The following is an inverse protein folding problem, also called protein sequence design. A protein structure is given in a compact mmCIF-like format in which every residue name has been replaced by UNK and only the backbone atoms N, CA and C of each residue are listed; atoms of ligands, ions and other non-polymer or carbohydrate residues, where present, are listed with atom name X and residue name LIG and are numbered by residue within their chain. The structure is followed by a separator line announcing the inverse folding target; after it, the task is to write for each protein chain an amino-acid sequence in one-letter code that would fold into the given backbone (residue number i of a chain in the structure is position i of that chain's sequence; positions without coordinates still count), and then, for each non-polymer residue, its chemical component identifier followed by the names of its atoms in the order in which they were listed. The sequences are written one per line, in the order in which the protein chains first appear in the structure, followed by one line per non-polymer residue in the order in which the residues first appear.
data_IF_339376961199
#
_entry.id   IF_339376961199
#
_cell.length_a   1.000
_cell.length_b   1.000
_cell.length_c   1.000
_cell.angle_alpha   90.00
_cell.angle_beta   90.00
_cell.angle_gamma   90.00
#
_symmetry.space_group_name_H-M   'P 1'
#
loop_
_entity.id
_entity.type
_entity.pdbx_description
1 polymer ?
#
# COMPACT_ATOMS: atom_id res chain seq x y z
N UNK A 1 -30.99 -6.75 21.78
CA UNK A 1 -30.04 -7.07 20.24
C UNK A 1 -29.18 -5.46 20.14
N UNK A 2 -28.01 -5.80 21.40
CA UNK A 2 -26.80 -4.58 20.82
C UNK A 2 -26.29 -4.64 19.98
N UNK A 3 -26.13 -3.78 18.49
CA UNK A 3 -25.31 -3.70 17.88
C UNK A 3 -23.94 -2.84 18.27
N UNK A 4 -23.10 -3.51 18.35
CA UNK A 4 -22.23 -2.87 18.51
C UNK A 4 -21.27 -2.14 17.20
N UNK A 5 -21.92 -1.18 16.82
CA UNK A 5 -21.01 -0.20 16.13
C UNK A 5 -19.57 -0.41 16.41
N UNK A 6 -18.76 -1.02 15.52
CA UNK A 6 -17.37 -1.24 15.59
C UNK A 6 -16.47 0.13 15.13
N UNK A 7 -15.65 0.81 15.77
CA UNK A 7 -15.05 2.07 15.68
C UNK A 7 -13.89 1.36 14.82
N UNK A 8 -14.07 1.87 13.35
CA UNK A 8 -13.00 1.59 12.57
C UNK A 8 -11.73 2.79 12.58
N UNK A 9 -10.67 1.58 14.02
CA UNK A 9 -10.06 2.38 14.66
C UNK A 9 -8.61 3.01 13.62
N UNK A 10 -8.60 1.75 12.50
CA UNK A 10 -7.77 2.38 11.49
C UNK A 10 -7.81 3.02 10.63
N UNK A 11 -9.30 3.43 10.32
CA UNK A 11 -9.31 4.65 9.46
C UNK A 11 -9.38 6.07 10.08
N UNK A 12 -9.27 5.87 11.24
CA UNK A 12 -9.56 7.35 12.59
C UNK A 12 -7.72 7.23 12.76
N UNK A 13 -6.76 6.32 12.35
CA UNK A 13 -5.66 6.48 12.86
C UNK A 13 -4.48 7.52 11.22
N UNK A 14 -5.34 6.14 10.78
CA UNK A 14 -4.94 7.52 9.27
C UNK A 14 -5.89 8.65 8.90
N UNK A 15 -7.10 9.19 9.64
CA UNK A 15 -7.54 10.51 9.35
C UNK A 15 -6.70 11.42 10.49
N UNK A 16 -6.53 10.51 11.70
CA UNK A 16 -5.36 11.86 12.25
C UNK A 16 -4.08 11.72 11.87
N UNK A 17 -3.25 10.97 11.47
CA UNK A 17 -2.19 11.31 11.00
C UNK A 17 -2.04 12.31 9.78
N UNK A 18 -2.83 11.47 8.44
CA UNK A 18 -3.28 12.49 7.68
C UNK A 18 -3.41 14.01 8.26
N UNK A 19 -4.30 14.48 8.99
CA UNK A 19 -4.83 15.83 10.15
C UNK A 19 -3.39 16.20 10.40
N UNK A 20 -2.62 15.32 11.49
CA UNK A 20 -1.36 15.85 11.67
C UNK A 20 -0.34 16.34 10.80
N UNK A 21 0.04 15.48 9.56
CA UNK A 21 0.70 15.91 8.34
C UNK A 21 0.12 16.73 8.00
N UNK A 22 -1.28 17.42 7.62
CA UNK A 22 -1.65 18.49 7.07
C UNK A 22 -1.48 20.34 8.38
N UNK A 23 -1.85 19.19 9.39
CA UNK A 23 -1.17 20.26 10.40
C UNK A 23 0.12 21.10 10.54
N UNK A 24 1.28 19.89 10.16
CA UNK A 24 2.73 20.27 9.56
C UNK A 24 2.79 20.97 8.65
N UNK A 25 2.01 20.27 7.70
CA UNK A 25 2.49 20.96 5.88
C UNK A 25 1.71 22.84 6.49
N UNK A 26 0.67 23.09 7.44
CA UNK A 26 -0.02 24.51 7.05
C UNK A 26 0.69 25.17 8.09
N UNK A 27 1.70 24.67 9.11
CA UNK A 27 1.85 25.21 10.37
C UNK A 27 3.77 25.71 8.95
N UNK A 28 4.40 25.43 8.45
CA UNK A 28 5.33 24.92 7.33
C UNK A 28 5.53 26.17 6.81
N UNK A 29 3.87 26.27 6.26
CA UNK A 29 3.34 27.26 4.98
C UNK A 29 2.76 28.74 5.81
N UNK A 30 2.72 28.51 6.67
CA UNK A 30 2.30 29.84 7.70
C UNK A 30 3.25 30.20 8.20
N UNK A 31 4.25 29.73 8.31
CA UNK A 31 5.74 30.26 9.01
C UNK A 31 6.69 30.86 7.51
N UNK A 32 6.51 29.77 6.48
CA UNK A 32 6.90 30.39 5.58
C UNK A 32 6.66 31.77 4.93
N UNK A 33 5.44 31.97 4.57
CA UNK A 33 4.49 33.26 3.95
C UNK A 33 4.54 34.48 5.52
N UNK A 34 4.52 34.25 6.48
CA UNK A 34 4.85 35.01 7.29
C UNK A 34 6.31 35.63 7.62
N UNK A 35 7.39 34.99 7.01
CA UNK A 35 8.82 35.37 6.78
C UNK A 35 8.56 36.12 5.61
N UNK A 36 8.11 35.76 4.42
CA UNK A 36 8.41 35.88 2.92
C UNK A 36 7.45 37.26 3.00
N UNK A 37 6.59 37.91 3.55
CA UNK A 37 5.94 39.25 3.66
C UNK A 37 6.84 40.27 5.07
N UNK A 38 7.90 40.03 5.45
CA UNK A 38 8.34 40.87 6.67
C UNK A 38 9.51 41.80 6.17
N UNK A 39 10.13 41.41 5.39
CA UNK A 39 11.30 41.91 4.75
C UNK A 39 12.02 42.06 3.43
N UNK A 40 11.14 42.99 3.02
CA UNK A 40 11.38 43.77 2.11
C UNK A 40 12.30 44.57 1.94
N UNK A 41 13.78 44.61 1.94
CA UNK A 41 14.39 45.78 2.03
C UNK A 41 15.81 46.09 2.36
N UNK A 42 16.62 44.65 2.49
CA UNK A 42 17.73 44.46 3.19
C UNK A 42 18.54 43.26 2.65
N UNK A 43 19.70 43.20 2.20
CA UNK A 43 21.00 42.06 1.63
C UNK A 43 20.24 40.85 2.32
N UNK A 44 20.61 41.05 3.74
CA UNK A 44 20.00 39.90 4.57
C UNK A 44 18.20 38.79 4.02
N UNK A 45 17.38 40.38 3.74
CA UNK A 45 16.23 39.30 2.89
C UNK A 45 16.45 38.80 1.75
N UNK A 46 17.51 39.01 1.36
CA UNK A 46 17.65 38.23 -0.01
C UNK A 46 18.37 36.80 0.34
N UNK A 47 19.32 37.11 0.98
CA UNK A 47 20.10 35.35 1.41
C UNK A 47 18.89 34.65 2.06
N UNK A 48 18.08 35.18 3.00
CA UNK A 48 16.79 34.29 3.17
C UNK A 48 15.89 33.49 2.26
N UNK A 49 15.89 34.45 1.14
CA UNK A 49 14.92 33.99 0.34
C UNK A 49 15.77 33.41 -0.81
N UNK A 50 16.93 33.59 -0.96
CA UNK A 50 18.30 32.50 -1.45
C UNK A 50 17.97 31.16 -0.23
N UNK A 51 18.31 30.83 0.62
CA UNK A 51 18.26 29.97 1.30
C UNK A 51 17.41 29.01 1.17
N UNK A 52 15.86 29.79 1.33
CA UNK A 52 14.09 29.04 1.19
C UNK A 52 14.43 28.54 -0.22
N UNK A 53 14.43 29.43 -1.38
CA UNK A 53 14.36 28.76 -2.47
C UNK A 53 15.47 27.67 -2.41
N UNK A 54 16.68 27.81 -2.44
CA UNK A 54 17.64 26.65 -2.81
C UNK A 54 16.63 25.28 -1.44
N UNK A 55 16.51 25.59 -0.87
CA UNK A 55 16.02 24.48 0.17
C UNK A 55 14.60 24.11 -0.57
N UNK A 56 14.08 24.63 -0.96
CA UNK A 56 13.10 24.35 -1.97
C UNK A 56 13.03 23.15 -2.94
N UNK A 57 14.43 23.35 -3.61
CA UNK A 57 14.66 22.75 -4.64
C UNK A 57 15.26 22.04 -4.59
N UNK A 58 16.41 21.43 -3.27
CA UNK A 58 16.65 20.55 -2.82
C UNK A 58 15.89 19.55 -2.29
N UNK A 59 14.64 20.38 -1.71
CA UNK A 59 13.33 19.11 -1.36
C UNK A 59 12.97 18.64 -2.06
N UNK A 60 13.28 18.26 -3.63
CA UNK A 60 12.91 17.67 -4.34
C UNK A 60 12.90 16.02 -4.02
N UNK A 61 12.16 15.36 -4.53
CA UNK A 61 11.56 14.02 -3.71
C UNK A 61 12.62 13.31 -3.65
N UNK A 62 13.13 13.24 -5.74
CA UNK A 62 13.87 12.50 -6.27
C UNK A 62 15.64 12.02 -5.16
N UNK A 63 15.81 13.03 -5.14
CA UNK A 63 16.99 14.07 -4.35
C UNK A 63 17.12 13.29 -3.07
N UNK A 64 16.80 13.44 -2.08
CA UNK A 64 16.48 13.17 -0.85
C UNK A 64 15.82 11.83 -0.51
N UNK A 65 15.51 11.10 -1.41
CA UNK A 65 15.24 9.83 -1.38
C UNK A 65 16.49 9.02 -1.89
N UNK A 66 17.60 9.36 -2.72
CA UNK A 66 18.79 9.04 -2.89
C UNK A 66 19.68 9.06 -1.51
N UNK A 67 19.47 10.37 -0.78
CA UNK A 67 20.29 10.45 0.33
C UNK A 67 20.13 9.93 1.25
N UNK A 68 18.91 9.81 1.80
CA UNK A 68 17.72 8.54 2.90
C UNK A 68 18.02 6.91 2.51
N UNK A 69 18.32 6.90 1.11
CA UNK A 69 19.02 5.47 0.83
C UNK A 69 20.44 5.65 0.62
N UNK A 70 21.37 6.10 0.53
CA UNK A 70 22.78 6.32 0.55
C UNK A 70 23.37 5.61 -0.81
N UNK A 71 22.15 5.96 -2.32
CA UNK A 71 22.33 5.33 -3.26
C UNK A 71 23.36 6.16 -3.96
N UNK A 72 23.93 5.55 -4.97
CA UNK A 72 24.78 6.17 -6.10
C UNK A 72 25.67 7.32 -5.53
N UNK A 73 26.17 8.42 -6.15
CA UNK A 73 26.79 9.53 -5.47
C UNK A 73 26.42 9.95 -5.12
N UNK A 74 25.23 10.17 -3.98
CA UNK A 74 24.45 11.00 -3.96
C UNK A 74 24.70 12.58 -3.57
N UNK A 75 26.25 12.30 -2.20
CA UNK A 75 26.91 13.59 -2.17
C UNK A 75 27.28 14.33 -3.00
N UNK A 76 27.80 13.90 -3.71
CA UNK A 76 28.21 14.92 -5.55
C UNK A 76 26.91 15.45 -6.07
N UNK A 77 25.98 14.92 -6.37
CA UNK A 77 24.79 15.12 -6.62
C UNK A 77 24.01 16.43 -5.98
N UNK A 78 24.12 15.85 -4.62
CA UNK A 78 23.59 17.16 -3.68
C UNK A 78 24.14 18.39 -3.82
N UNK A 79 26.18 18.24 -3.72
CA UNK A 79 27.17 19.42 -4.06
C UNK A 79 26.76 20.23 -5.55
N UNK A 80 26.86 19.52 -6.44
CA UNK A 80 26.86 20.03 -7.88
C UNK A 80 25.63 21.02 -7.88
N UNK A 81 24.52 20.27 -7.24
CA UNK A 81 22.93 20.48 -7.31
C UNK A 81 22.77 22.49 -6.37
N UNK A 82 23.81 22.29 -4.98
CA UNK A 82 23.72 23.55 -4.24
C UNK A 82 24.48 24.26 -4.59
N UNK A 83 26.00 24.09 -5.47
CA UNK A 83 26.63 24.98 -6.05
C UNK A 83 26.28 25.76 -7.93
N UNK A 84 25.39 25.00 -8.24
CA UNK A 84 24.40 25.68 -9.64
C UNK A 84 23.45 26.45 -9.02
N UNK A 85 22.84 26.47 -7.75
CA UNK A 85 21.51 27.19 -7.15
C UNK A 85 22.31 28.78 -6.64
N UNK A 86 23.79 28.55 -5.86
CA UNK A 86 24.24 29.08 -5.01
C UNK A 86 24.86 30.46 -5.95
N UNK A 87 24.83 31.58 -5.47
CA UNK A 87 25.49 32.95 -5.86
C UNK A 87 27.07 32.33 -5.73
N UNK A 88 28.04 32.99 -6.66
CA UNK A 88 29.69 33.04 -6.98
C UNK A 88 29.93 33.34 -5.55
N UNK A 89 30.67 33.21 -4.76
CA UNK A 89 31.46 33.77 -3.20
C UNK A 89 30.36 32.97 -1.97
N UNK A 90 29.51 32.24 -2.51
CA UNK A 90 28.88 32.16 -1.10
C UNK A 90 29.14 30.63 -0.63
N UNK A 91 29.26 30.81 1.10
CA UNK A 91 29.37 29.59 1.59
C UNK A 91 28.29 29.07 1.98
N UNK A 92 27.88 28.16 2.19
CA UNK A 92 27.01 26.69 2.95
C UNK A 92 27.23 25.88 3.89
N UNK A 93 26.42 25.25 4.66
CA UNK A 93 26.39 24.23 5.53
C UNK A 93 24.98 23.93 5.20
N UNK A 94 24.83 22.54 5.01
CA UNK A 94 23.32 21.59 4.58
C UNK A 94 23.18 20.22 5.66
N UNK A 95 22.40 20.06 6.69
CA UNK A 95 22.07 19.34 7.47
C UNK A 95 20.88 18.66 7.42
N UNK A 96 20.81 17.20 6.95
CA UNK A 96 19.82 16.62 6.70
C UNK A 96 19.36 15.83 7.66
N UNK A 97 18.22 15.91 8.73
CA UNK A 97 18.08 14.85 9.75
C UNK A 97 17.19 13.70 8.96
N UNK A 98 16.81 12.28 9.60
CA UNK A 98 15.60 11.61 9.62
C UNK A 98 14.98 12.16 11.13
N UNK A 99 13.43 11.80 10.70
CA UNK A 99 12.80 12.35 11.97
C UNK A 99 12.69 10.80 12.63
N UNK A 100 12.25 9.85 11.85
CA UNK A 100 12.12 8.10 12.43
C UNK A 100 13.32 7.40 12.76
N UNK A 101 14.50 7.81 12.36
CA UNK A 101 15.89 7.75 13.03
C UNK A 101 15.90 8.61 14.32
N UNK A 102 15.51 10.04 14.31
CA UNK A 102 15.89 10.72 15.18
C UNK A 102 17.20 10.63 15.32
N UNK A 103 18.29 11.39 13.83
CA UNK A 103 19.69 11.74 13.71
C UNK A 103 19.65 12.35 12.40
N UNK A 104 21.16 12.88 12.36
CA UNK A 104 21.55 13.70 11.25
C UNK A 104 22.17 12.32 10.46
N UNK A 105 21.28 11.97 8.68
CA UNK A 105 21.71 11.16 7.63
C UNK A 105 22.61 11.86 7.01
N UNK A 106 23.47 13.13 6.77
CA UNK A 106 23.72 13.57 5.77
C UNK A 106 24.35 15.18 6.54
N UNK A 107 25.57 15.56 5.96
CA UNK A 107 25.95 16.84 6.05
C UNK A 107 27.06 16.91 5.20
N UNK A 108 26.39 18.66 3.99
CA UNK A 108 27.24 18.62 3.68
C UNK A 108 28.02 20.17 3.83
N UNK A 109 29.21 20.68 4.02
CA UNK A 109 29.62 21.99 4.22
C UNK A 109 30.68 22.56 2.86
N UNK A 110 30.68 23.12 2.42
CA UNK A 110 31.73 24.53 1.71
C UNK A 110 32.92 25.41 2.42
N UNK A 111 32.53 25.11 3.50
CA UNK A 111 33.45 26.10 4.55
C UNK A 111 34.72 25.61 4.73
N UNK A 112 35.87 25.96 4.61
CA UNK A 112 37.27 25.62 5.35
C UNK A 112 37.44 26.29 6.53
N UNK A 113 37.40 25.71 7.47
CA UNK A 113 38.51 25.95 8.70
C UNK A 113 37.72 26.58 9.60
N UNK A 114 38.17 27.16 10.91
CA UNK A 114 37.32 27.02 12.41
C UNK A 114 36.90 28.61 12.42
N UNK A 115 37.34 29.62 11.42
CA UNK A 115 36.97 31.04 11.99
C UNK A 115 36.75 31.97 10.66
N UNK A 116 35.74 31.01 9.79
CA UNK A 116 35.25 31.80 8.83
C UNK A 116 33.83 32.84 9.28
N UNK A 117 32.97 32.14 10.11
CA UNK A 117 31.56 32.27 10.64
C UNK A 117 31.94 34.13 11.27
N UNK A 118 33.11 34.60 11.76
CA UNK A 118 33.41 35.80 11.98
C UNK A 118 33.16 36.79 11.11
N UNK A 119 32.44 37.69 11.03
CA UNK A 119 31.94 38.93 10.08
C UNK A 119 30.91 38.56 8.82
N UNK A 120 30.36 37.09 8.97
CA UNK A 120 29.61 36.76 7.66
C UNK A 120 28.39 37.20 8.39
N UNK A 121 27.67 37.71 6.75
CA UNK A 121 26.26 37.50 6.50
C UNK A 121 25.91 35.98 6.73
N UNK A 122 24.78 36.12 7.33
CA UNK A 122 24.03 34.24 7.35
C UNK A 122 23.03 34.31 7.47
N UNK A 123 21.87 33.39 7.01
CA UNK A 123 20.63 33.19 7.02
C UNK A 123 20.26 31.86 6.81
N UNK A 124 19.33 31.05 7.65
CA UNK A 124 19.17 29.43 7.83
C UNK A 124 18.21 29.13 7.56
N UNK A 125 17.73 28.11 6.06
CA UNK A 125 16.20 27.90 6.05
C UNK A 125 16.22 26.76 6.57
N UNK A 126 14.82 26.21 6.99
CA UNK A 126 14.67 24.39 7.50
C UNK A 126 13.19 24.58 6.48
N UNK A 127 13.36 22.92 6.06
CA UNK A 127 12.84 22.23 5.07
C UNK A 127 12.39 20.80 5.67
N UNK A 128 10.95 20.87 5.74
CA UNK A 128 10.63 19.27 6.08
C UNK A 128 9.68 18.51 4.68
N UNK A 129 10.35 17.69 4.36
CA UNK A 129 10.06 16.83 3.32
C UNK A 129 10.17 15.10 3.62
N UNK A 130 8.84 14.89 2.85
CA UNK A 130 8.08 13.18 3.04
C UNK A 130 9.12 12.26 1.92
N UNK A 131 9.49 11.04 2.57
CA UNK A 131 10.51 10.95 1.56
C UNK A 131 10.10 9.07 1.49
N UNK A 132 9.49 8.78 0.70
CA UNK A 132 9.17 7.50 0.56
C UNK A 132 10.34 6.72 0.29
N UNK A 133 10.77 5.61 1.58
CA UNK A 133 11.22 4.32 1.80
C UNK A 133 10.85 3.25 1.10
N UNK A 134 11.69 2.55 0.35
CA UNK A 134 11.55 1.05 -0.25
C UNK A 134 10.83 0.40 1.01
N UNK A 135 9.22 -0.42 0.60
CA UNK A 135 8.33 -0.66 1.15
C UNK A 135 9.24 -2.30 1.57
N UNK A 136 9.03 -2.76 3.16
CA UNK A 136 9.92 -3.27 3.40
C UNK A 136 8.95 -4.13 4.10
N UNK A 137 9.33 -5.83 4.46
CA UNK A 137 8.24 -6.77 4.52
C UNK A 137 7.97 -7.03 6.08
N UNK A 138 6.84 -6.57 6.37
CA UNK A 138 6.15 -7.11 7.95
C UNK A 138 5.91 -8.46 8.30
N UNK A 139 6.90 -9.08 8.32
CA UNK A 139 7.05 -10.30 8.56
C UNK A 139 5.86 -10.78 10.14
N UNK A 140 5.68 -9.70 10.85
CA UNK A 140 5.20 -9.44 12.15
C UNK A 140 3.67 -8.95 12.48
N UNK A 141 3.02 -8.59 10.72
CA UNK A 141 1.85 -8.04 10.62
C UNK A 141 0.78 -9.15 10.60
N UNK A 142 -0.45 -9.23 11.24
CA UNK A 142 -1.39 -10.53 11.57
C UNK A 142 -2.23 -10.50 10.37
N UNK A 143 -2.59 -11.65 9.75
CA UNK A 143 -3.41 -11.35 8.52
C UNK A 143 -4.35 -12.93 8.65
N UNK A 144 -5.89 -12.67 8.57
CA UNK A 144 -6.77 -12.95 8.40
C UNK A 144 -7.09 -13.07 6.95
N UNK A 145 -6.83 -14.29 6.23
CA UNK A 145 -7.18 -14.47 4.71
C UNK A 145 -8.54 -15.34 4.42
N UNK A 146 -9.33 -15.26 3.94
CA UNK A 146 -10.20 -15.88 3.38
C UNK A 146 -10.27 -16.14 1.81
N UNK A 147 -9.76 -17.71 1.23
CA UNK A 147 -10.00 -17.90 0.00
C UNK A 147 -11.53 -17.80 -0.21
N UNK A 148 -12.50 -17.49 -1.09
CA UNK A 148 -13.83 -17.11 -1.87
C UNK A 148 -13.33 -17.78 -3.62
N UNK A 149 -13.37 -19.35 -3.35
CA UNK A 149 -13.16 -20.38 -4.80
C UNK A 149 -14.17 -20.69 -5.36
N UNK A 150 -14.31 -20.52 -6.37
CA UNK A 150 -15.25 -21.43 -7.26
C UNK A 150 -14.85 -22.61 -7.84
N UNK A 151 -15.52 -23.43 -7.62
CA UNK A 151 -15.68 -24.59 -7.87
C UNK A 151 -17.05 -25.00 -8.90
N UNK A 152 -17.59 -23.99 -10.08
CA UNK A 152 -18.83 -24.27 -10.50
C UNK A 152 -18.28 -24.97 -11.70
N UNK A 153 -19.12 -25.96 -12.70
CA UNK A 153 -18.98 -26.77 -13.55
C UNK A 153 -17.62 -25.94 -14.44
N UNK A 154 -17.66 -24.83 -15.19
CA UNK A 154 -16.64 -24.10 -15.91
C UNK A 154 -14.96 -24.44 -15.30
N UNK A 155 -14.87 -24.40 -14.18
CA UNK A 155 -13.76 -25.03 -13.66
C UNK A 155 -13.47 -26.23 -13.76
N UNK A 156 -13.94 -26.75 -14.49
CA UNK A 156 -13.69 -28.15 -14.84
C UNK A 156 -13.09 -28.40 -15.97
N UNK A 157 -13.11 -27.34 -17.22
CA UNK A 157 -12.57 -26.89 -18.26
C UNK A 157 -10.86 -26.78 -18.37
N UNK A 158 -10.44 -26.73 -19.43
CA UNK A 158 -8.91 -26.50 -19.08
C UNK A 158 -9.01 -24.90 -19.78
N UNK A 159 -7.66 -24.45 -19.36
CA UNK A 159 -6.97 -23.67 -19.77
C UNK A 159 -6.78 -23.55 -21.41
N UNK A 160 -6.41 -22.60 -22.31
CA UNK A 160 -6.19 -22.53 -23.49
C UNK A 160 -4.54 -23.01 -23.37
N UNK A 161 -4.68 -24.01 -24.36
CA UNK A 161 -3.04 -24.73 -24.28
C UNK A 161 -2.41 -25.87 -23.08
N UNK A 162 -3.50 -25.91 -22.32
CA UNK A 162 -3.11 -26.77 -21.10
C UNK A 162 -3.56 -27.87 -20.73
N UNK A 163 -2.92 -29.18 -20.31
CA UNK A 163 -3.62 -30.60 -20.74
C UNK A 163 -4.74 -30.38 -19.34
N UNK A 164 -4.50 -29.55 -18.36
CA UNK A 164 -5.57 -30.05 -16.75
C UNK A 164 -6.44 -28.49 -16.50
N UNK A 165 -7.20 -28.77 -15.90
CA UNK A 165 -8.69 -28.01 -15.76
C UNK A 165 -8.54 -26.90 -14.69
N UNK A 166 -8.88 -26.02 -14.82
CA UNK A 166 -8.87 -24.42 -14.20
C UNK A 166 -9.01 -25.00 -12.61
N UNK A 167 -9.51 -25.83 -12.17
CA UNK A 167 -9.93 -26.01 -10.76
C UNK A 167 -8.16 -27.09 -10.07
N UNK A 168 -7.73 -27.53 -10.98
CA UNK A 168 -6.21 -28.16 -10.80
C UNK A 168 -5.19 -26.71 -10.54
N UNK A 169 -5.39 -25.77 -11.40
CA UNK A 169 -4.32 -24.88 -11.30
C UNK A 169 -5.06 -24.02 -10.22
N UNK A 170 -6.10 -24.10 -10.20
CA UNK A 170 -6.42 -22.99 -8.48
C UNK A 170 -6.76 -23.44 -7.45
N UNK A 171 -6.13 -24.91 -7.40
CA UNK A 171 -5.84 -25.60 -6.09
C UNK A 171 -4.53 -25.31 -6.02
N UNK A 172 -3.67 -25.53 -7.11
CA UNK A 172 -2.07 -25.40 -6.40
C UNK A 172 -1.46 -24.24 -6.67
N UNK A 173 -2.17 -23.03 -7.10
CA UNK A 173 -1.93 -21.76 -6.88
C UNK A 173 -2.78 -21.36 -5.22
N UNK A 174 -3.12 -21.91 -5.07
CA UNK A 174 -3.78 -21.61 -3.60
C UNK A 174 -3.26 -22.47 -2.57
N UNK A 175 -2.66 -23.17 -2.67
CA UNK A 175 -1.60 -24.45 -1.89
C UNK A 175 -0.87 -23.33 -1.80
N UNK A 176 0.36 -23.11 -3.04
CA UNK A 176 1.57 -21.93 -3.08
C UNK A 176 0.90 -21.00 -2.33
N UNK A 177 0.25 -20.14 -2.13
CA UNK A 177 -0.37 -19.31 -1.79
C UNK A 177 -0.39 -19.16 0.09
N UNK A 178 -0.82 -20.25 0.09
CA UNK A 178 -0.82 -20.88 1.87
C UNK A 178 0.56 -21.03 2.27
N UNK A 179 1.64 -22.02 1.38
CA UNK A 179 3.12 -22.09 1.52
C UNK A 179 3.76 -20.66 1.94
N UNK A 180 3.54 -19.94 0.88
CA UNK A 180 4.04 -18.35 1.12
C UNK A 180 3.90 -17.74 1.97
N UNK A 181 2.79 -17.88 3.25
CA UNK A 181 2.05 -17.15 4.19
C UNK A 181 3.52 -17.81 5.84
N UNK A 182 3.48 -17.01 6.38
CA UNK A 182 3.99 -16.76 7.56
C UNK A 182 3.00 -17.55 8.21
N UNK A 183 2.52 -18.70 8.82
CA UNK A 183 1.20 -19.14 9.53
C UNK A 183 1.37 -19.03 10.82
N UNK A 184 2.58 -18.54 12.05
CA UNK A 184 2.86 -17.71 12.96
C UNK A 184 1.96 -16.89 13.47
N UNK A 185 1.68 -15.88 11.65
CA UNK A 185 1.02 -14.73 11.95
C UNK A 185 -0.03 -14.66 11.56
N UNK A 186 0.08 -15.43 10.34
CA UNK A 186 -1.70 -15.94 9.74
C UNK A 186 -2.52 -16.63 9.64
N UNK A 187 -3.81 -16.61 9.41
CA UNK A 187 -4.32 -17.65 9.11
C UNK A 187 -5.58 -17.26 8.02
N UNK A 188 -5.44 -18.41 7.50
CA UNK A 188 -6.31 -19.15 6.13
C UNK A 188 -7.75 -19.78 6.19
N UNK A 189 -8.55 -19.35 5.94
CA UNK A 189 -10.21 -19.77 6.15
C UNK A 189 -10.36 -20.15 4.48
N UNK A 190 -11.45 -20.67 3.92
CA UNK A 190 -11.71 -21.21 2.97
C UNK A 190 -13.59 -21.43 2.52
N UNK A 191 -13.80 -20.78 1.82
CA UNK A 191 -15.74 -20.23 1.67
C UNK A 191 -15.58 -21.29 -0.03
N UNK A 192 -16.44 -21.99 -0.43
CA UNK A 192 -16.45 -22.42 -2.06
C UNK A 192 -17.80 -22.25 -2.42
N UNK A 193 -18.02 -21.44 -4.07
CA UNK A 193 -19.57 -21.83 -4.37
C UNK A 193 -19.46 -22.34 -5.96
N UNK A 194 -20.53 -23.11 -6.22
CA UNK A 194 -21.13 -23.46 -7.50
C UNK A 194 -22.56 -23.31 -7.44
N UNK A 195 -23.49 -24.38 -7.16
CA UNK A 195 -24.88 -24.13 -7.15
C UNK A 195 -25.31 -23.60 -5.51
N UNK A 196 -24.38 -23.79 -4.85
CA UNK A 196 -24.53 -24.03 -3.81
C UNK A 196 -23.37 -23.35 -3.19
N UNK A 197 -23.40 -22.22 -2.19
CA UNK A 197 -22.02 -21.70 -1.40
C UNK A 197 -21.70 -22.60 -0.24
N UNK A 198 -20.36 -23.25 0.47
CA UNK A 198 -20.15 -23.39 1.67
C UNK A 198 -19.12 -22.68 2.40
N UNK A 199 -18.97 -22.48 3.55
CA UNK A 199 -17.66 -22.77 4.49
C UNK A 199 -17.32 -23.84 4.47
N UNK A 200 -15.92 -24.01 3.78
CA UNK A 200 -15.04 -25.47 3.66
C UNK A 200 -14.12 -25.47 4.77
N UNK A 201 -13.24 -24.15 4.96
CA UNK A 201 -12.36 -24.15 6.26
C UNK A 201 -12.57 -22.95 6.91
N UNK A 202 -13.01 -22.83 7.84
CA UNK A 202 -12.87 -21.58 8.60
C UNK A 202 -11.32 -21.16 9.02
N UNK A 203 -11.17 -20.03 9.50
CA UNK A 203 -10.01 -19.00 10.04
C UNK A 203 -8.65 -20.10 11.01
N UNK A 204 -7.70 -20.41 10.33
CA UNK A 204 -6.89 -21.99 11.00
C UNK A 204 -5.65 -21.29 10.44
N UNK A 205 -4.36 -21.44 11.26
CA UNK A 205 -3.08 -21.25 11.31
C UNK A 205 -2.64 -23.02 11.24
N UNK A 206 -3.37 -23.73 10.86
CA UNK A 206 -3.14 -25.31 10.27
C UNK A 206 -3.08 -24.94 8.88
N UNK A 207 -1.68 -25.09 8.22
CA UNK A 207 -1.62 -24.83 6.49
C UNK A 207 -2.19 -26.62 6.23
N UNK A 208 -1.62 -27.55 7.07
CA UNK A 208 -2.47 -28.66 6.63
C UNK A 208 -3.93 -28.85 6.35
N UNK A 209 -4.52 -28.77 7.12
CA UNK A 209 -6.15 -28.51 7.00
C UNK A 209 -6.54 -27.65 6.17
N UNK A 210 -6.55 -26.37 5.86
CA UNK A 210 -6.48 -25.15 4.99
C UNK A 210 -5.99 -26.15 3.21
N UNK A 211 -4.66 -26.84 3.06
CA UNK A 211 -4.44 -27.69 1.91
C UNK A 211 -5.36 -28.78 1.71
N UNK A 212 -5.86 -29.65 2.88
CA UNK A 212 -6.28 -30.35 2.72
C UNK A 212 -7.92 -29.86 2.20
N UNK A 213 -8.43 -29.21 2.99
CA UNK A 213 -9.57 -28.64 2.33
C UNK A 213 -9.76 -28.12 0.87
N UNK A 214 -8.74 -27.53 0.25
CA UNK A 214 -8.48 -26.89 -1.48
C UNK A 214 -8.62 -28.14 -1.77
N UNK A 215 -7.81 -29.67 -1.44
CA UNK A 215 -7.56 -30.51 -2.04
C UNK A 215 -9.25 -31.12 -2.28
N UNK A 216 -10.47 -31.10 -1.26
CA UNK A 216 -11.23 -31.30 -1.72
C UNK A 216 -12.05 -30.70 -2.85
N UNK A 217 -11.56 -29.68 -3.33
CA UNK A 217 -12.98 -29.04 -4.08
C UNK A 217 -12.92 -29.70 -5.30
N UNK A 218 -14.51 -29.88 -5.60
CA UNK A 218 -14.71 -30.56 -6.87
C UNK A 218 -15.27 -29.72 -8.00
N UNK A 219 -14.94 -29.29 -9.08
CA UNK A 219 -15.88 -28.62 -10.03
C UNK A 219 -17.21 -29.32 -10.74
N UNK A 220 -18.42 -28.48 -10.18
CA UNK A 220 -20.40 -28.72 -10.84
C UNK A 220 -20.73 -27.85 -11.00
N UNK A 221 -21.75 -27.84 -11.35
CA UNK A 221 -23.10 -26.72 -11.06
C UNK A 221 -22.72 -25.58 -11.14
N UNK A 222 -23.13 -24.58 -11.16
CA UNK A 222 -23.82 -23.20 -11.12
C UNK A 222 -23.15 -22.13 -10.62
N UNK A 223 -22.85 -20.93 -10.56
CA UNK A 223 -21.73 -19.95 -9.93
C UNK A 223 -22.95 -19.33 -8.76
N UNK A 224 -22.97 -19.31 -7.60
CA UNK A 224 -23.39 -19.12 -6.51
C UNK A 224 -22.64 -18.11 -6.06
N UNK A 225 -21.94 -16.91 -6.79
CA UNK A 225 -20.53 -16.25 -5.97
C UNK A 225 -21.16 -15.21 -4.69
N UNK A 226 -22.12 -14.81 -4.98
CA UNK A 226 -22.86 -13.99 -3.83
C UNK A 226 -22.70 -15.13 -2.28
N UNK A 227 -23.46 -16.05 -2.07
CA UNK A 227 -22.95 -17.11 -1.88
C UNK A 227 -21.65 -17.34 -0.68
N UNK A 228 -20.78 -17.54 -1.83
CA UNK A 228 -19.47 -17.56 -1.23
C UNK A 228 -18.55 -16.19 -0.30
N UNK A 229 -18.63 -15.32 -0.60
CA UNK A 229 -19.18 -13.70 -0.20
C UNK A 229 -19.71 -14.15 1.28
N UNK A 230 -21.06 -13.76 1.18
CA UNK A 230 -22.11 -14.64 2.31
C UNK A 230 -21.35 -15.33 3.16
N UNK A 231 -20.93 -16.52 2.96
CA UNK A 231 -19.86 -17.17 4.06
C UNK A 231 -18.33 -17.10 4.63
N UNK A 232 -17.90 -15.81 3.41
CA UNK A 232 -16.43 -14.96 3.99
C UNK A 232 -16.94 -14.24 5.46
N UNK A 233 -17.87 -13.52 4.97
CA UNK A 233 -19.05 -12.32 6.19
C UNK A 233 -18.64 -13.08 7.49
N UNK A 234 -19.64 -13.84 7.50
CA UNK A 234 -20.13 -15.36 8.32
C UNK A 234 -18.95 -15.10 9.16
N UNK A 235 -17.71 -16.17 8.66
CA UNK A 235 -16.89 -16.31 8.97
C UNK A 235 -15.40 -15.22 9.74
N UNK A 236 -15.52 -13.90 9.43
CA UNK A 236 -14.86 -12.77 9.65
C UNK A 236 -15.91 -12.21 10.96
N UNK A 237 -16.93 -12.28 10.90
CA UNK A 237 -17.61 -12.06 11.62
C UNK A 237 -17.74 -12.85 13.63
N UNK A 238 -17.39 -13.83 13.25
CA UNK A 238 -17.26 -14.63 13.86
C UNK A 238 -16.09 -15.15 14.69
N UNK A 239 -15.16 -15.43 13.71
CA UNK A 239 -13.64 -15.83 14.30
C UNK A 239 -12.35 -14.75 13.71
N UNK A 240 -12.79 -13.65 12.89
CA UNK A 240 -11.91 -13.02 12.95
C UNK A 240 -11.17 -11.93 13.69
N UNK A 241 -9.93 -11.89 13.60
CA UNK A 241 -8.83 -11.52 14.99
C UNK A 241 -9.34 -9.44 14.65
N UNK A 242 -9.15 -9.02 15.92
CA UNK A 242 -9.29 -7.39 16.17
C UNK A 242 -7.78 -7.29 15.59
N UNK A 243 -7.74 -5.67 15.24
CA UNK A 243 -6.42 -5.17 14.90
C UNK A 243 -5.59 -5.91 13.54
N UNK A 244 -5.62 -6.96 13.00
CA UNK A 244 -5.34 -7.81 12.13
C UNK A 244 -5.72 -7.34 10.63
N UNK A 245 -5.03 -7.42 9.33
CA UNK A 245 -5.64 -7.32 8.02
C UNK A 245 -6.35 -8.51 7.49
N UNK A 246 -7.67 -7.91 7.11
CA UNK A 246 -8.38 -8.84 6.97
C UNK A 246 -8.71 -9.20 5.51
N UNK A 247 -8.75 -10.29 4.58
CA UNK A 247 -8.28 -10.22 3.13
C UNK A 247 -9.00 -10.92 2.94
N UNK A 248 -10.21 -10.76 1.60
CA UNK A 248 -10.83 -12.05 0.72
C UNK A 248 -9.85 -12.04 -0.55
N UNK A 249 -9.78 -13.14 -1.31
CA UNK A 249 -9.53 -13.44 -2.04
C UNK A 249 -10.64 -14.39 -3.11
N UNK A 250 -10.99 -13.56 -4.02
CA UNK A 250 -12.23 -13.69 -4.82
C UNK A 250 -11.63 -14.63 -6.15
N UNK A 251 -11.88 -15.61 -6.18
CA UNK A 251 -11.25 -16.81 -7.90
C UNK A 251 -12.36 -17.32 -8.45
N UNK A 252 -12.71 -17.32 -10.04
CA UNK A 252 -13.79 -17.10 -10.49
C UNK A 252 -13.41 -16.97 -12.22
N UNK A 253 -13.98 -18.24 -12.69
CA UNK A 253 -14.15 -18.33 -14.55
C UNK A 253 -15.06 -18.05 -14.87
N UNK A 254 -16.06 -17.50 -14.24
CA UNK A 254 -17.60 -17.56 -14.50
C UNK A 254 -18.33 -16.49 -14.09
N UNK A 255 -19.32 -16.71 -14.65
CA UNK A 255 -20.55 -15.12 -14.51
C UNK A 255 -21.73 -15.87 -13.54
N UNK A 256 -21.54 -14.78 -12.54
CA UNK A 256 -22.77 -15.20 -11.46
C UNK A 256 -24.05 -15.69 -11.75
N UNK A 257 -24.38 -16.81 -11.54
CA UNK A 257 -25.99 -16.92 -12.21
C UNK A 257 -26.73 -17.56 -11.14
N UNK A 258 -26.77 -17.52 -10.07
CA UNK A 258 -27.69 -18.08 -8.88
C UNK A 258 -27.72 -16.77 -7.88
N UNK A 259 -29.08 -16.68 -7.32
CA UNK A 259 -29.97 -15.24 -6.71
C UNK A 259 -29.81 -15.53 -5.57
N UNK A 260 -29.71 -14.96 -4.35
CA UNK A 260 -29.96 -15.22 -2.95
C UNK A 260 -31.21 -15.88 -2.28
N UNK A 261 -31.58 -16.64 -3.42
CA UNK A 261 -32.78 -17.78 -2.91
C UNK A 261 -32.52 -19.02 -3.39
N UNK A 262 -31.73 -18.76 -4.35
CA UNK A 262 -31.24 -19.98 -5.01
C UNK A 262 -31.54 -20.40 -6.27
N UNK A 263 -32.16 -19.40 -6.86
CA UNK A 263 -32.65 -19.45 -8.48
C UNK A 263 -31.70 -19.02 -9.51
N UNK A 264 -31.81 -19.99 -10.70
CA UNK A 264 -31.00 -19.59 -11.68
C UNK A 264 -31.12 -18.11 -12.40
N UNK A 265 -30.95 -17.71 -11.70
CA UNK A 265 -31.19 -15.87 -12.70
C UNK A 265 -29.95 -15.15 -12.85
N UNK A 266 -29.01 -14.76 -14.01
CA UNK A 266 -27.66 -14.06 -14.01
C UNK A 266 -28.03 -12.62 -13.30
N UNK A 267 -28.72 -11.75 -13.49
CA UNK A 267 -29.01 -10.35 -13.08
C UNK A 267 -28.93 -10.40 -11.11
N UNK A 268 -30.19 -11.70 -11.10
CA UNK A 268 -30.25 -11.64 -9.54
C UNK A 268 -28.54 -12.54 -8.58
N UNK A 269 -27.93 -13.40 -9.69
CA UNK A 269 -26.37 -13.62 -9.27
C UNK A 269 -25.80 -12.73 -9.10
N UNK A 270 -25.85 -11.29 -9.95
CA UNK A 270 -24.53 -10.32 -10.02
C UNK A 270 -24.82 -9.37 -9.44
N UNK A 271 -26.23 -9.20 -8.75
CA UNK A 271 -26.76 -7.92 -7.79
C UNK A 271 -26.39 -8.99 -6.16
N UNK A 272 -26.66 -9.86 -6.34
CA UNK A 272 -26.50 -10.45 -5.12
C UNK A 272 -24.65 -10.41 -4.67
N UNK A 273 -24.04 -11.27 -5.39
CA UNK A 273 -22.64 -10.88 -5.68
C UNK A 273 -22.28 -9.85 -4.82
N UNK A 274 -22.78 -8.52 -5.88
CA UNK A 274 -22.30 -7.18 -5.17
C UNK A 274 -22.64 -6.43 -3.76
N UNK A 275 -24.29 -6.95 -3.81
CA UNK A 275 -24.87 -6.64 -2.05
C UNK A 275 -23.51 -7.37 -1.31
N UNK A 276 -23.65 -8.39 -1.13
CA UNK A 276 -22.45 -8.94 -0.25
C UNK A 276 -21.38 -8.37 -0.23
N UNK A 277 -20.63 -8.16 -1.63
CA UNK A 277 -18.93 -7.78 -1.81
C UNK A 277 -19.08 -6.48 -0.92
N UNK A 278 -20.33 -5.32 -0.83
CA UNK A 278 -20.51 -4.23 -0.20
C UNK A 278 -20.42 -4.32 1.41
N UNK A 279 -21.30 -4.92 1.57
CA UNK A 279 -21.43 -5.94 3.05
C UNK A 279 -19.81 -5.71 3.91
N UNK A 280 -19.49 -6.94 2.45
CA UNK A 280 -17.60 -7.58 3.24
C UNK A 280 -16.51 -6.42 3.24
N UNK A 281 -16.67 -4.83 2.59
CA UNK A 281 -16.27 -3.88 2.05
C UNK A 281 -16.28 -2.87 3.24
N UNK A 282 -17.26 -3.50 3.92
CA UNK A 282 -17.93 -2.46 4.94
C UNK A 282 -17.37 -2.69 6.28
N UNK A 283 -16.96 -4.04 6.43
CA UNK A 283 -16.34 -4.60 7.12
C UNK A 283 -15.04 -4.12 7.25
N UNK A 284 -14.42 -3.65 6.34
CA UNK A 284 -13.07 -3.05 6.03
C UNK A 284 -12.16 -4.34 5.83
N UNK A 285 -12.71 -5.33 5.01
CA UNK A 285 -12.19 -6.43 4.21
C UNK A 285 -11.36 -6.28 3.65
N UNK A 286 -9.91 -6.01 2.96
CA UNK A 286 -9.49 -6.01 1.38
C UNK A 286 -9.56 -6.91 0.27
N UNK A 287 -10.92 -6.45 -0.33
CA UNK A 287 -11.51 -7.68 -1.23
C UNK A 287 -10.14 -7.63 -2.48
N UNK A 288 -9.32 -8.75 -2.82
CA UNK A 288 -8.77 -8.90 -4.25
C UNK A 288 -10.16 -9.77 -5.54
N UNK A 289 -9.68 -9.41 -6.78
CA UNK A 289 -10.45 -10.63 -7.07
C UNK A 289 -9.71 -10.80 -8.85
N UNK A 290 -9.94 -12.27 -8.89
CA UNK A 290 -8.86 -12.96 -9.71
C UNK A 290 -10.02 -13.39 -10.94
N UNK A 291 -9.98 -12.96 -12.05
CA UNK A 291 -10.76 -13.47 -13.16
C UNK A 291 -9.55 -14.65 -13.97
N UNK A 292 -10.29 -16.01 -13.92
CA UNK A 292 -9.43 -17.15 -14.41
C UNK A 292 -9.65 -17.43 -15.99
N UNK A 293 -8.87 -17.83 -16.82
CA UNK A 293 -9.25 -18.34 -17.78
C UNK A 293 -9.31 -16.93 -19.02
N UNK A 294 -9.98 -17.40 -20.00
CA UNK A 294 -10.62 -16.67 -20.68
C UNK A 294 -11.38 -15.75 -21.02
N UNK A 295 -10.91 -13.91 -20.78
CA UNK A 295 -11.62 -12.96 -21.04
C UNK A 295 -13.42 -12.41 -21.28
N UNK A 296 -13.66 -13.73 -22.26
CA UNK A 296 -14.89 -13.96 -22.61
C UNK A 296 -15.49 -14.58 -21.71
N UNK A 297 -15.30 -15.24 -20.58
CA UNK A 297 -16.20 -16.67 -20.01
C UNK A 297 -16.44 -16.08 -18.75
N UNK A 298 -16.14 -14.78 -18.04
CA UNK A 298 -16.25 -14.34 -16.57
C UNK A 298 -16.66 -13.18 -17.00
N UNK A 299 -17.09 -12.24 -15.97
CA UNK A 299 -17.66 -10.46 -16.40
C UNK A 299 -16.58 -9.70 -15.44
N UNK A 300 -15.63 -9.60 -16.32
CA UNK A 300 -14.22 -8.80 -16.23
C UNK A 300 -14.98 -7.26 -15.00
N UNK A 301 -16.19 -6.53 -15.65
CA UNK A 301 -16.98 -6.00 -15.03
C UNK A 301 -17.60 -5.39 -13.50
N UNK A 302 -17.89 -6.59 -13.41
CA UNK A 302 -18.55 -7.28 -12.08
C UNK A 302 -17.16 -7.30 -11.11
N UNK A 303 -16.38 -8.21 -11.98
CA UNK A 303 -15.00 -8.30 -11.04
C UNK A 303 -14.68 -7.43 -10.16
N UNK A 304 -14.49 -6.04 -11.24
CA UNK A 304 -14.08 -4.90 -10.73
C UNK A 304 -14.84 -4.01 -9.79
N UNK A 305 -15.62 -4.27 -9.83
CA UNK A 305 -16.99 -3.46 -8.92
C UNK A 305 -16.88 -4.30 -7.73
N UNK A 306 -16.46 -5.67 -7.35
CA UNK A 306 -16.75 -6.28 -6.03
C UNK A 306 -15.40 -6.26 -5.57
N UNK A 307 -13.92 -5.79 -6.24
CA UNK A 307 -12.87 -5.71 -5.44
C UNK A 307 -13.04 -3.90 -4.78
N UNK A 308 -11.74 -3.83 -3.99
CA UNK A 308 -11.39 -2.94 -2.77
C UNK A 308 -10.19 -2.37 -3.45
N UNK A 309 -9.30 -3.48 -3.36
CA UNK A 309 -7.47 -3.53 -3.09
C UNK A 309 -7.33 -3.68 -5.07
N UNK A 310 -7.88 -4.42 -5.48
CA UNK A 310 -7.23 -5.23 -7.14
C UNK A 310 -7.75 -6.07 -7.66
N UNK A 311 -8.15 -5.91 -8.77
CA UNK A 311 -8.20 -7.06 -10.18
C UNK A 311 -7.05 -7.23 -10.79
N UNK A 312 -7.42 -8.91 -11.08
CA UNK A 312 -6.31 -9.32 -11.55
C UNK A 312 -7.00 -10.36 -12.85
N UNK A 313 -6.21 -10.46 -13.78
CA UNK A 313 -6.91 -11.70 -14.78
C UNK A 313 -5.56 -12.67 -15.23
N UNK A 314 -5.66 -13.84 -15.09
CA UNK A 314 -4.94 -14.71 -14.50
C UNK A 314 -5.64 -15.90 -16.11
N UNK A 315 -5.00 -15.63 -17.30
CA UNK A 315 -5.21 -16.66 -18.31
C UNK A 315 -5.03 -17.21 -18.34
N UNK A 316 -3.26 -17.87 -17.69
CA UNK A 316 -2.61 -18.89 -17.43
C UNK A 316 -2.37 -19.80 -16.12
N UNK A 317 -1.95 -20.78 -15.51
CA UNK A 317 -1.51 -20.96 -14.67
C UNK A 317 -0.30 -20.40 -13.97
N UNK A 318 0.46 -20.03 -14.57
CA UNK A 318 1.75 -19.39 -13.85
C UNK A 318 1.35 -17.78 -13.60
N UNK A 319 0.77 -17.27 -14.32
CA UNK A 319 0.04 -15.76 -13.94
C UNK A 319 -0.55 -15.89 -13.08
N UNK A 320 -1.34 -17.01 -12.08
CA UNK A 320 -2.51 -17.17 -11.45
C UNK A 320 -1.53 -17.21 -9.85
N UNK A 321 0.05 -17.70 -10.22
CA UNK A 321 0.79 -17.68 -8.86
C UNK A 321 1.45 -16.29 -9.18
N UNK A 322 1.95 -15.43 -10.10
CA UNK A 322 2.21 -14.38 -9.50
C UNK A 322 1.17 -13.25 -8.77
N UNK A 323 0.02 -13.45 -9.69
CA UNK A 323 -0.96 -12.67 -9.27
C UNK A 323 -0.77 -13.21 -7.75
N UNK A 324 -0.91 -14.12 -7.07
CA UNK A 324 -0.96 -14.44 -5.67
C UNK A 324 0.61 -14.16 -5.11
N UNK A 325 1.39 -13.57 -5.48
CA UNK A 325 2.48 -12.87 -5.03
C UNK A 325 2.64 -11.81 -5.15
N UNK A 326 1.78 -11.00 -5.78
CA UNK A 326 1.66 -9.54 -5.98
C UNK A 326 0.48 -8.95 -4.77
N UNK A 327 -0.71 -10.08 -4.75
CA UNK A 327 -1.54 -9.89 -3.40
C UNK A 327 -0.64 -10.29 -2.33
N UNK A 328 0.05 -11.23 -2.06
CA UNK A 328 1.12 -11.31 -0.77
C UNK A 328 1.96 -10.32 -0.38
N UNK A 329 2.37 -9.54 -1.52
CA UNK A 329 3.44 -8.10 -1.57
C UNK A 329 1.97 -7.05 -0.70
N UNK A 330 1.04 -6.85 -1.10
CA UNK A 330 0.46 -5.47 -1.06
C UNK A 330 -0.24 -6.45 0.31
N UNK A 331 -0.65 -7.20 1.01
CA UNK A 331 -0.97 -7.58 2.49
C UNK A 331 0.47 -7.37 3.36
N UNK A 332 1.54 -7.62 2.94
CA UNK A 332 2.25 -8.19 3.84
C UNK A 332 3.67 -6.72 3.72
N UNK A 333 3.23 -6.39 3.04
CA UNK A 333 4.05 -4.95 2.42
C UNK A 333 3.67 -3.74 3.28
N UNK A 334 4.47 -2.92 4.12
CA UNK A 334 4.06 -1.45 4.27
C UNK A 334 4.76 -0.56 3.83
N UNK A 335 4.30 0.21 3.06
CA UNK A 335 5.06 1.42 2.47
C UNK A 335 5.43 2.25 3.64
N UNK A 336 7.03 2.41 3.75
CA UNK A 336 7.50 3.16 4.89
C UNK A 336 7.56 4.74 4.35
N UNK A 337 7.43 5.81 4.90
CA UNK A 337 7.52 6.99 4.65
C UNK A 337 8.53 7.65 5.74
N UNK A 338 9.64 8.37 5.89
CA UNK A 338 10.14 9.10 6.68
C UNK A 338 10.14 10.68 6.55
N UNK A 339 10.24 11.43 7.35
CA UNK A 339 9.86 12.86 7.91
C UNK A 339 10.88 13.27 7.72
N UNK A 340 12.11 13.85 6.31
CA UNK A 340 13.03 14.98 6.66
C UNK A 340 13.61 15.97 6.97
N UNK A 341 13.99 16.61 7.86
CA UNK A 341 14.29 17.92 7.95
C UNK A 341 15.60 18.28 7.01
N UNK A 342 15.60 19.21 5.95
CA UNK A 342 16.44 20.17 5.83
C UNK A 342 16.73 21.81 6.29
N UNK A 343 18.02 21.30 6.96
CA UNK A 343 18.67 22.71 7.52
C UNK A 343 19.79 23.51 6.66
N UNK A 344 19.17 24.63 5.83
CA UNK A 344 20.28 24.84 4.88
C UNK A 344 20.87 26.38 5.39
N UNK A 345 22.03 26.60 5.91
CA UNK A 345 22.61 27.91 6.27
C UNK A 345 23.23 28.15 4.87
N UNK A 346 23.37 29.37 4.91
CA UNK A 346 24.12 29.97 3.53
C UNK A 346 24.75 31.33 4.29
N UNK A 347 25.73 31.78 4.05
CA UNK A 347 26.90 32.89 4.12
C UNK A 347 27.37 33.55 3.12
N UNK A 348 27.50 34.83 3.50
CA UNK A 348 28.97 35.45 2.62
C UNK A 348 29.28 36.60 3.00
N UNK A 349 30.30 36.86 2.79
CA UNK A 349 31.28 38.13 3.59
C UNK A 349 30.73 39.16 3.83
N UNK A 350 30.44 39.87 4.78
CA UNK A 350 30.19 41.21 4.95
C UNK A 350 31.06 41.74 4.36
N UNK A 351 30.95 43.08 3.93
CA UNK A 351 31.66 43.94 3.21
C UNK A 351 32.02 44.72 4.40
N UNK A 352 33.48 44.60 4.93
CA UNK A 352 33.86 45.32 5.34
C UNK A 352 33.92 47.03 5.17
N UNK A 353 32.95 47.78 5.96
CA UNK A 353 33.10 49.01 5.68
C UNK A 353 34.44 49.66 6.05
#
# INVERSE_FOLDING_TARGET
MKRRLRRNRSGQLRVVEALLACLILLSALATSTYFANSYLGTRRGAMEATSINVAGILGSQSLIEKVERQEGNWEQDLKSCLESLLPLNTFYELHIYSTTQGMEIASLSNVQGENITAGMNTATARRVVTVSLPMKRDTSRMIDTMLVLDRSGSMGETLIGDLQSKIVHLKSASKYFVDCLNMSAARVGMSSFSTSARLDQILSNNSVAVKQSIDGLVANGWTCMGGGIKYTIAEFNASGRDETCWAAILISDGVPNVDASGNINEAGGQRYALEQAAILADLGVNIYTIGLGSSSNFNATLLKQIQNSGYYYAPTAGQLQDIYDMILKDMTYKAQFDIVLLELTVMSPGRLV
#
